data_IF_049481687759
#
_entry.id   IF_049481687759
#
_cell.length_a   1.000
_cell.length_b   1.000
_cell.length_c   1.000
_cell.angle_alpha   90.00
_cell.angle_beta   90.00
_cell.angle_gamma   90.00
#
_symmetry.space_group_name_H-M   'P 1'
#
loop_
_entity.id
_entity.type
_entity.pdbx_description
1 polymer ?
#
# COMPACT_ATOMS: atom_id res chain seq x y z
N UNK A 1 -9.23 51.61 -5.92
CA UNK A 1 -10.29 51.08 -6.17
C UNK A 1 -10.97 49.71 -5.51
N UNK A 2 -11.61 48.92 -4.68
CA UNK A 2 -11.63 47.55 -4.68
C UNK A 2 -12.04 47.03 -5.48
N UNK A 3 -11.78 45.98 -6.01
CA UNK A 3 -12.31 45.46 -7.35
C UNK A 3 -13.67 44.87 -6.61
N UNK A 4 -14.69 44.75 -7.77
CA UNK A 4 -16.26 44.49 -7.49
C UNK A 4 -16.20 42.97 -7.01
N UNK A 5 -16.76 42.65 -5.91
CA UNK A 5 -16.99 41.40 -5.34
C UNK A 5 -17.45 39.87 -6.59
N UNK A 6 -18.24 40.53 -7.75
CA UNK A 6 -18.29 39.68 -8.78
C UNK A 6 -16.90 38.96 -9.54
N UNK A 7 -16.12 40.16 -9.64
CA UNK A 7 -15.11 40.30 -10.51
C UNK A 7 -13.87 39.61 -10.11
N UNK A 8 -13.90 39.50 -8.74
CA UNK A 8 -12.82 38.54 -7.51
C UNK A 8 -12.97 37.31 -7.73
N UNK A 9 -14.78 37.05 -7.63
CA UNK A 9 -14.95 35.30 -7.47
C UNK A 9 -14.45 34.82 -9.29
N UNK A 10 -14.56 35.52 -10.25
CA UNK A 10 -14.47 35.16 -11.34
C UNK A 10 -13.19 34.98 -11.34
N UNK A 11 -12.24 35.93 -10.45
CA UNK A 11 -10.68 35.97 -10.83
C UNK A 11 -10.26 34.32 -10.19
N UNK A 12 -10.67 34.11 -9.05
CA UNK A 12 -10.36 32.85 -8.34
C UNK A 12 -10.52 31.77 -8.97
N UNK A 13 -12.02 32.03 -9.70
CA UNK A 13 -12.20 30.62 -10.12
C UNK A 13 -11.66 30.61 -11.72
N UNK A 14 -11.29 31.57 -12.55
CA UNK A 14 -10.27 31.23 -13.35
C UNK A 14 -9.32 30.47 -12.86
N UNK A 15 -8.53 31.68 -12.34
CA UNK A 15 -6.99 31.00 -11.52
C UNK A 15 -7.32 29.24 -10.81
N UNK A 16 -8.31 28.91 -10.41
CA UNK A 16 -8.47 27.32 -10.08
C UNK A 16 -8.71 26.79 -11.26
N UNK A 17 -9.30 26.70 -12.03
CA UNK A 17 -9.93 25.88 -12.95
C UNK A 17 -8.37 26.27 -13.90
N UNK A 18 -7.88 27.07 -14.00
CA UNK A 18 -5.66 26.76 -14.25
C UNK A 18 -5.33 25.97 -13.94
N UNK A 19 -5.28 25.89 -12.96
CA UNK A 19 -4.89 24.64 -11.78
C UNK A 19 -5.25 23.47 -11.54
N UNK A 20 -6.49 23.13 -12.14
CA UNK A 20 -7.04 22.38 -12.37
C UNK A 20 -6.70 21.59 -13.53
N UNK A 21 -7.04 22.65 -14.39
CA UNK A 21 -6.59 21.91 -15.38
C UNK A 21 -4.80 21.35 -15.94
N UNK A 22 -3.76 22.44 -15.33
CA UNK A 22 -2.51 21.66 -14.80
C UNK A 22 -2.23 20.43 -14.16
N UNK A 23 -3.34 20.15 -13.22
CA UNK A 23 -2.96 19.26 -12.58
C UNK A 23 -3.80 17.80 -13.57
N UNK A 24 -4.72 18.29 -14.10
CA UNK A 24 -5.44 17.07 -14.99
C UNK A 24 -4.44 16.70 -16.31
N UNK A 25 -3.58 17.51 -16.59
CA UNK A 25 -2.65 16.67 -17.96
C UNK A 25 -1.18 16.53 -17.11
N UNK A 26 -0.63 17.50 -15.88
CA UNK A 26 0.51 16.69 -15.48
C UNK A 26 0.68 15.97 -14.98
N UNK A 27 -0.55 15.20 -14.17
CA UNK A 27 -0.85 14.04 -13.39
C UNK A 27 -0.62 12.51 -14.65
N UNK A 28 -1.24 12.30 -15.71
CA UNK A 28 -1.08 11.09 -16.45
C UNK A 28 0.42 11.42 -17.10
N UNK A 29 0.75 12.20 -17.36
CA UNK A 29 1.80 12.05 -18.41
C UNK A 29 3.00 12.14 -17.52
N UNK A 30 3.32 12.51 -16.56
CA UNK A 30 4.83 12.77 -15.62
C UNK A 30 4.60 11.84 -14.78
N UNK A 31 3.20 11.67 -14.14
CA UNK A 31 3.36 10.91 -12.55
C UNK A 31 3.19 9.75 -13.07
N UNK A 32 2.22 8.73 -13.67
CA UNK A 32 2.40 7.95 -13.83
C UNK A 32 3.31 6.95 -14.64
N UNK A 33 3.68 7.94 -15.84
CA UNK A 33 4.81 7.12 -16.83
C UNK A 33 6.05 7.56 -16.05
N UNK A 34 6.44 7.97 -15.72
CA UNK A 34 7.88 8.86 -14.94
C UNK A 34 8.03 8.75 -13.61
N UNK A 35 7.35 9.68 -12.78
CA UNK A 35 7.40 9.71 -11.54
C UNK A 35 6.93 8.41 -10.78
N UNK A 36 6.24 8.09 -10.80
CA UNK A 36 6.08 6.37 -10.28
C UNK A 36 7.04 5.15 -9.41
N UNK A 37 8.22 5.53 -9.93
CA UNK A 37 9.49 5.16 -9.89
C UNK A 37 10.46 5.32 -9.02
N UNK A 38 9.68 6.50 -8.26
CA UNK A 38 10.63 7.36 -7.21
C UNK A 38 10.13 7.74 -6.12
N UNK A 39 10.95 7.91 -4.60
CA UNK A 39 10.13 8.53 -3.93
C UNK A 39 8.92 9.41 -3.95
N UNK A 40 7.73 9.44 -2.95
CA UNK A 40 6.80 10.46 -3.53
C UNK A 40 6.61 11.57 -3.16
N UNK A 41 8.01 12.06 -2.61
CA UNK A 41 8.22 13.20 -2.45
C UNK A 41 8.35 14.18 -3.85
N UNK A 42 9.21 13.56 -4.83
CA UNK A 42 9.64 14.00 -6.18
C UNK A 42 8.51 14.53 -6.95
N UNK A 43 7.67 13.54 -6.61
CA UNK A 43 6.70 13.97 -8.01
C UNK A 43 5.85 15.21 -7.02
N UNK A 44 5.60 15.38 -5.83
CA UNK A 44 5.20 16.67 -4.82
C UNK A 44 5.97 18.05 -5.35
N UNK A 45 7.32 17.57 -5.33
CA UNK A 45 7.97 19.02 -5.57
C UNK A 45 7.82 19.49 -7.08
N UNK A 46 8.09 18.05 -8.17
CA UNK A 46 7.91 19.06 -9.05
C UNK A 46 6.91 19.23 -10.10
N UNK A 47 5.51 18.61 -8.91
CA UNK A 47 4.08 18.99 -9.66
C UNK A 47 3.42 20.38 -9.34
N UNK A 48 4.03 20.64 -7.91
CA UNK A 48 3.48 21.89 -7.06
C UNK A 48 4.50 22.78 -8.26
N UNK A 49 6.49 22.98 -8.38
CA UNK A 49 6.38 23.55 -9.16
C UNK A 49 6.09 24.13 -10.56
N UNK A 50 5.49 22.98 -11.54
CA UNK A 50 5.05 23.05 -12.42
C UNK A 50 4.03 24.15 -12.55
N UNK A 51 2.74 23.35 -11.27
CA UNK A 51 1.65 24.77 -11.34
C UNK A 51 1.62 25.77 -10.56
N UNK A 52 2.90 26.35 -10.66
CA UNK A 52 2.96 27.25 -9.62
C UNK A 52 3.29 28.38 -10.86
N UNK A 53 4.12 27.76 -11.87
CA UNK A 53 4.22 28.69 -12.91
C UNK A 53 3.29 29.63 -13.65
N UNK A 54 2.13 28.87 -14.36
CA UNK A 54 0.88 29.50 -14.74
C UNK A 54 0.29 30.46 -13.89
N UNK A 55 -0.32 29.92 -12.30
CA UNK A 55 -0.94 30.81 -11.63
C UNK A 55 0.06 31.82 -11.05
N UNK A 56 1.54 32.08 -10.96
CA UNK A 56 2.44 33.19 -10.68
C UNK A 56 2.45 34.17 -11.69
N UNK A 57 1.96 33.38 -13.36
CA UNK A 57 2.01 34.43 -14.79
C UNK A 57 0.69 35.17 -14.67
N UNK A 58 -0.23 34.02 -14.03
CA UNK A 58 -2.05 34.99 -14.34
C UNK A 58 -1.88 36.84 -13.38
N UNK A 59 -1.25 35.96 -11.98
CA UNK A 59 -0.82 37.32 -10.98
C UNK A 59 -0.28 38.68 -11.64
N UNK A 60 0.97 38.41 -12.41
CA UNK A 60 1.65 39.63 -12.93
C UNK A 60 0.91 39.85 -13.79
N UNK A 61 -0.20 39.53 -14.53
CA UNK A 61 -0.47 40.00 -16.26
C UNK A 61 -2.17 40.46 -15.78
N UNK A 62 -2.75 40.14 -14.18
CA UNK A 62 -3.53 41.23 -13.80
C UNK A 62 -3.27 41.94 -12.76
N UNK A 63 -1.96 42.39 -12.05
CA UNK A 63 -1.53 43.18 -11.64
C UNK A 63 -1.59 44.38 -12.63
N UNK A 64 -0.05 44.11 -13.84
CA UNK A 64 -0.32 44.81 -14.98
C UNK A 64 -1.37 45.40 -15.72
N UNK A 65 -2.69 44.44 -16.01
CA UNK A 65 -3.79 45.26 -16.01
C UNK A 65 -4.63 46.26 -15.36
N UNK A 66 -4.23 46.29 -14.13
CA UNK A 66 -5.20 46.85 -12.66
C UNK A 66 -4.49 48.10 -13.12
N UNK A 67 -3.21 47.98 -12.85
CA UNK A 67 -2.49 49.46 -12.18
C UNK A 67 -1.60 50.00 -13.58
N UNK A 68 -1.59 49.28 -14.92
CA UNK A 68 -1.36 49.95 -16.21
C UNK A 68 0.33 49.48 -16.04
N UNK A 69 0.92 49.14 -14.73
CA UNK A 69 2.60 48.75 -15.03
C UNK A 69 3.01 47.46 -14.52
N UNK A 70 3.90 46.77 -14.93
CA UNK A 70 4.39 45.35 -14.58
C UNK A 70 5.19 46.13 -13.16
N UNK A 71 4.63 44.99 -12.04
CA UNK A 71 5.54 45.07 -10.93
C UNK A 71 7.04 44.61 -11.28
N UNK A 72 7.71 44.87 -10.29
CA UNK A 72 9.54 44.45 -10.87
C UNK A 72 9.83 42.70 -9.99
N UNK A 73 10.41 42.40 -10.86
CA UNK A 73 10.74 41.08 -11.03
C UNK A 73 11.18 40.25 -9.59
N UNK A 74 11.62 41.33 -8.48
CA UNK A 74 12.19 40.57 -6.99
C UNK A 74 9.83 40.04 -6.52
N UNK A 75 9.14 41.24 -6.65
CA UNK A 75 7.65 41.07 -6.05
C UNK A 75 7.28 39.33 -7.33
N UNK A 76 7.51 38.86 -8.35
CA UNK A 76 7.39 37.80 -9.38
C UNK A 76 7.79 36.87 -8.24
N UNK A 77 9.13 36.60 -8.37
CA UNK A 77 9.89 35.46 -7.19
C UNK A 77 9.22 35.63 -6.63
N UNK A 78 8.63 36.68 -5.68
CA UNK A 78 7.52 36.61 -4.42
C UNK A 78 6.68 35.80 -3.85
N UNK A 79 5.74 35.89 -5.55
CA UNK A 79 4.51 35.50 -5.57
C UNK A 79 4.89 33.96 -5.77
N UNK A 80 5.48 33.71 -6.86
CA UNK A 80 5.83 32.45 -6.64
C UNK A 80 6.10 31.66 -5.69
N UNK A 81 6.70 32.22 -4.91
CA UNK A 81 7.15 31.09 -4.09
C UNK A 81 6.11 30.98 -2.75
N UNK A 82 5.25 32.44 -2.39
CA UNK A 82 3.97 31.90 -2.44
C UNK A 82 3.32 30.92 -2.94
N UNK A 83 3.13 31.16 -4.06
CA UNK A 83 1.90 29.61 -4.79
C UNK A 83 2.54 28.45 -4.81
N UNK A 84 3.90 28.17 -4.41
CA UNK A 84 4.89 27.30 -4.88
C UNK A 84 4.63 26.79 -3.50
N UNK A 85 4.86 27.41 -2.38
CA UNK A 85 4.55 26.92 -0.62
C UNK A 85 2.97 26.31 -0.73
N UNK A 86 2.06 27.12 -0.99
CA UNK A 86 0.70 26.85 -0.62
C UNK A 86 0.13 25.67 -2.24
N UNK A 87 0.93 25.56 -3.23
CA UNK A 87 0.34 24.30 -3.84
C UNK A 87 1.16 22.73 -3.49
N UNK A 88 2.54 23.19 -2.56
CA UNK A 88 3.09 22.03 -2.27
C UNK A 88 2.46 21.84 -0.46
N UNK A 89 1.55 22.53 0.05
CA UNK A 89 1.05 22.05 1.11
C UNK A 89 -0.45 21.61 0.88
N UNK A 90 -0.99 21.97 -0.94
CA UNK A 90 -2.05 21.35 -0.93
C UNK A 90 -2.61 20.38 -1.73
N UNK A 91 -1.15 19.38 -2.51
CA UNK A 91 -0.65 18.67 -3.47
C UNK A 91 -0.23 17.81 -2.17
N UNK A 92 0.61 18.33 -1.02
CA UNK A 92 0.27 16.89 -0.11
C UNK A 92 -0.71 16.29 0.48
N UNK A 93 -1.55 17.26 1.27
CA UNK A 93 -3.01 17.48 1.62
C UNK A 93 -3.33 16.10 0.90
N UNK A 94 -3.36 16.93 -0.59
CA UNK A 94 -3.99 15.93 -1.95
C UNK A 94 -3.81 14.62 -1.89
N UNK A 95 -2.39 14.09 -1.68
CA UNK A 95 -1.99 12.46 -2.05
C UNK A 95 -2.24 12.25 -0.45
N UNK A 96 -2.00 13.09 1.04
CA UNK A 96 -2.20 12.38 1.71
C UNK A 96 -3.91 11.53 1.96
N UNK A 97 -4.81 12.56 1.38
CA UNK A 97 -6.13 11.96 1.46
C UNK A 97 -6.31 11.27 0.61
N UNK A 98 -5.80 11.01 -0.37
CA UNK A 98 -5.76 10.01 -1.27
C UNK A 98 -4.82 8.83 -0.71
N UNK A 99 -4.26 9.21 -0.03
CA UNK A 99 -3.47 7.85 0.46
C UNK A 99 -4.12 7.18 1.43
N UNK A 100 -4.48 8.17 2.25
CA UNK A 100 -5.54 7.54 3.45
C UNK A 100 -6.89 7.00 2.83
N UNK A 101 -8.00 7.50 1.90
CA UNK A 101 -8.90 6.88 0.90
C UNK A 101 -8.18 5.24 0.77
N UNK A 102 -7.38 5.54 -0.01
CA UNK A 102 -6.81 4.46 -0.92
C UNK A 102 -6.88 3.06 0.48
N UNK A 103 -5.92 3.86 1.32
CA UNK A 103 -6.12 2.57 2.70
C UNK A 103 -7.62 2.46 3.24
N UNK A 104 -8.52 3.10 3.05
CA UNK A 104 -10.03 2.71 3.69
C UNK A 104 -10.38 2.52 2.62
N UNK A 105 -10.24 2.33 1.19
CA UNK A 105 -10.79 1.97 0.09
C UNK A 105 -10.14 0.17 0.27
N UNK A 106 -9.28 -0.06 0.81
CA UNK A 106 -8.47 -1.28 0.64
C UNK A 106 -8.88 -1.95 2.35
N UNK A 107 -9.03 -1.05 3.13
CA UNK A 107 -9.86 -1.79 4.11
C UNK A 107 -11.09 -1.74 4.22
N UNK A 108 -11.96 -1.24 3.34
CA UNK A 108 -13.13 -0.92 2.95
C UNK A 108 -13.68 -1.95 2.01
N UNK A 109 -13.02 -2.47 1.27
CA UNK A 109 -13.14 -3.99 0.45
C UNK A 109 -12.73 -4.56 1.19
N UNK A 110 -12.01 -4.58 1.60
CA UNK A 110 -11.42 -6.01 2.28
C UNK A 110 -12.44 -6.24 3.45
N UNK A 111 -13.50 -5.10 4.11
CA UNK A 111 -14.53 -5.43 4.77
C UNK A 111 -15.53 -5.49 4.26
N UNK A 112 -15.87 -5.13 3.08
CA UNK A 112 -17.35 -5.47 2.27
C UNK A 112 -17.17 -6.96 2.06
N UNK A 113 -15.71 -7.27 1.63
CA UNK A 113 -15.34 -8.29 0.98
C UNK A 113 -15.63 -9.34 2.78
N UNK A 114 -15.34 -8.58 3.76
CA UNK A 114 -15.41 -9.49 4.39
C UNK A 114 -16.90 -9.84 5.28
N UNK A 115 -17.96 -8.79 4.81
CA UNK A 115 -19.45 -9.35 4.99
C UNK A 115 -20.09 -9.82 4.04
N UNK A 116 -19.41 -9.74 2.50
CA UNK A 116 -20.25 -10.54 1.28
C UNK A 116 -19.59 -12.08 1.48
N UNK A 117 -19.38 -12.71 2.52
CA UNK A 117 -19.13 -13.98 2.56
C UNK A 117 -20.37 -14.81 2.52
N UNK A 118 -20.70 -15.40 1.94
CA UNK A 118 -22.09 -16.26 2.13
C UNK A 118 -21.47 -17.06 3.27
N UNK A 119 -22.30 -17.38 4.52
CA UNK A 119 -22.74 -18.08 5.43
C UNK A 119 -22.37 -19.42 5.14
N UNK A 120 -21.36 -20.11 5.44
CA UNK A 120 -21.40 -21.73 5.66
C UNK A 120 -20.23 -21.87 4.25
N UNK A 121 -19.26 -21.79 4.40
CA UNK A 121 -18.42 -23.02 4.08
C UNK A 121 -16.93 -23.34 4.91
N UNK A 122 -16.38 -24.26 5.21
CA UNK A 122 -15.17 -24.64 6.05
C UNK A 122 -13.95 -24.03 6.24
N UNK A 123 -13.72 -23.26 7.61
CA UNK A 123 -12.49 -21.97 7.24
C UNK A 123 -11.33 -22.40 6.43
N UNK A 124 -10.93 -23.20 5.88
CA UNK A 124 -9.49 -23.73 5.35
C UNK A 124 -9.49 -23.14 4.07
N UNK A 125 -11.22 -22.93 3.40
CA UNK A 125 -11.42 -21.98 2.29
C UNK A 125 -10.57 -20.96 2.00
N UNK A 126 -10.68 -19.81 2.69
CA UNK A 126 -10.27 -18.51 2.54
C UNK A 126 -9.11 -18.45 2.27
N UNK A 127 -7.95 -19.29 2.69
CA UNK A 127 -6.46 -19.15 2.27
C UNK A 127 -6.49 -19.71 1.26
N UNK A 128 -7.26 -21.15 0.69
CA UNK A 128 -7.18 -21.57 -0.10
C UNK A 128 -7.60 -21.21 -1.80
N UNK A 129 -8.56 -20.41 -1.23
CA UNK A 129 -8.85 -19.14 -2.67
C UNK A 129 -7.97 -18.10 -3.54
N UNK A 130 -6.50 -17.82 -2.23
CA UNK A 130 -5.47 -17.09 -2.51
C UNK A 130 -4.37 -17.81 -3.51
N UNK A 131 -4.49 -19.12 -3.20
CA UNK A 131 -4.05 -19.75 -3.95
C UNK A 131 -3.76 -20.02 -5.67
N UNK A 132 -3.06 -19.94 -6.24
CA UNK A 132 -3.00 -20.65 -7.26
C UNK A 132 -4.10 -21.67 -7.82
N UNK A 133 -5.03 -21.37 -9.02
CA UNK A 133 -6.51 -22.54 -9.12
C UNK A 133 -5.76 -23.76 -8.61
N UNK A 134 -4.68 -24.31 -9.64
CA UNK A 134 -3.86 -25.98 -9.35
C UNK A 134 -3.74 -25.93 -7.90
N UNK A 135 -3.33 -25.59 -7.01
CA UNK A 135 -3.26 -25.33 -5.35
C UNK A 135 -4.54 -25.39 -4.32
N UNK A 136 -5.24 -24.77 -4.79
CA UNK A 136 -6.89 -24.88 -3.89
C UNK A 136 -7.16 -26.12 -3.40
N UNK A 137 -7.01 -26.79 -4.03
CA UNK A 137 -7.65 -28.17 -3.72
C UNK A 137 -6.84 -28.99 -3.39
N UNK A 138 -4.74 -28.70 -2.89
CA UNK A 138 -4.08 -28.83 -2.63
C UNK A 138 -4.02 -28.93 -0.57
N UNK A 139 -3.49 -30.23 -0.41
CA UNK A 139 -3.40 -29.85 1.10
C UNK A 139 -2.27 -29.10 1.47
N UNK A 140 -2.19 -27.55 2.90
CA UNK A 140 -1.02 -27.11 3.25
C UNK A 140 -0.58 -27.52 4.30
N UNK A 141 0.82 -28.00 3.62
CA UNK A 141 1.83 -28.22 4.98
C UNK A 141 2.47 -27.42 5.38
N UNK A 142 2.77 -26.37 5.18
CA UNK A 142 3.78 -25.37 5.79
C UNK A 142 3.14 -24.06 4.56
N UNK A 143 3.70 -23.08 5.28
CA UNK A 143 3.83 -21.76 5.28
C UNK A 143 5.14 -21.21 5.92
N UNK A 144 6.19 -20.92 5.13
CA UNK A 144 7.03 -20.22 5.38
C UNK A 144 7.61 -18.60 4.25
N UNK A 145 8.05 -17.57 5.65
CA UNK A 145 8.42 -16.59 5.24
C UNK A 145 10.02 -16.07 4.07
N UNK A 146 9.30 -15.79 2.88
CA UNK A 146 10.35 -14.85 1.65
C UNK A 146 10.48 -13.71 1.70
N UNK A 147 11.19 -13.03 2.54
CA UNK A 147 11.32 -11.46 2.58
C UNK A 147 9.57 -10.64 2.56
N UNK A 148 8.72 -10.65 1.57
CA UNK A 148 7.43 -9.79 0.86
C UNK A 148 6.91 -11.12 0.39
N UNK A 149 7.11 -12.42 0.11
CA UNK A 149 6.04 -13.86 -0.15
C UNK A 149 5.99 -14.00 0.85
N UNK A 150 4.72 -15.06 0.49
CA UNK A 150 5.18 -16.53 1.56
C UNK A 150 5.06 -17.75 0.54
N UNK A 151 6.29 -18.88 1.17
CA UNK A 151 5.74 -19.73 0.34
C UNK A 151 4.95 -20.73 0.83
N UNK A 152 4.33 -21.71 0.46
CA UNK A 152 3.25 -22.25 0.77
C UNK A 152 3.59 -23.54 0.08
N UNK A 153 3.84 -24.62 1.21
CA UNK A 153 4.32 -25.96 1.13
C UNK A 153 3.17 -26.87 0.70
N UNK A 154 2.62 -27.34 -0.12
CA UNK A 154 1.41 -28.48 -0.93
C UNK A 154 1.44 -29.75 -0.99
N UNK A 155 0.43 -30.40 -1.10
CA UNK A 155 1.09 -31.81 -1.33
C UNK A 155 1.23 -31.98 -2.92
N UNK A 156 0.35 -30.87 -3.72
CA UNK A 156 0.57 -30.71 -5.12
C UNK A 156 2.25 -29.71 -5.46
N UNK A 157 2.79 -29.86 -4.54
CA UNK A 157 3.99 -28.95 -4.88
C UNK A 157 4.17 -27.86 -3.94
N UNK A 158 5.24 -26.91 -4.64
CA UNK A 158 5.23 -25.53 -3.85
C UNK A 158 4.74 -23.94 -4.31
N UNK A 159 3.75 -23.19 -4.04
CA UNK A 159 3.57 -22.00 -4.82
C UNK A 159 3.78 -20.56 -4.00
N UNK A 160 4.13 -19.59 -4.65
CA UNK A 160 4.28 -18.13 -3.63
C UNK A 160 3.34 -17.09 -4.05
N UNK A 161 2.76 -16.60 -2.80
CA UNK A 161 1.87 -15.82 -2.45
C UNK A 161 2.58 -14.19 -1.95
N UNK A 162 1.81 -13.20 -2.15
CA UNK A 162 1.84 -11.90 -1.77
C UNK A 162 1.15 -11.79 -0.76
N UNK A 163 1.63 -11.98 0.46
CA UNK A 163 0.97 -12.05 2.10
C UNK A 163 1.96 -11.85 3.14
N UNK A 164 1.89 -11.59 4.15
CA UNK A 164 2.53 -11.33 5.60
C UNK A 164 1.82 -12.82 6.40
N UNK A 165 2.67 -13.44 7.29
CA UNK A 165 2.90 -14.69 7.40
C UNK A 165 1.48 -14.19 8.24
N UNK A 166 1.73 -13.02 9.28
CA UNK A 166 0.19 -13.19 10.10
C UNK A 166 -0.92 -13.25 10.00
N UNK A 167 -1.09 -12.62 8.69
CA UNK A 167 -2.41 -12.45 7.68
C UNK A 167 -2.90 -14.14 7.54
N UNK A 168 -1.84 -15.13 7.13
CA UNK A 168 -2.09 -16.35 6.56
C UNK A 168 -2.07 -17.04 8.00
N UNK A 169 -1.62 -16.53 8.85
CA UNK A 169 -1.58 -17.43 9.92
C UNK A 169 -3.26 -17.07 10.03
N UNK A 170 -3.31 -16.21 10.63
CA UNK A 170 -5.43 -15.80 10.52
C UNK A 170 -6.28 -16.60 9.93
N UNK A 171 -5.98 -16.54 8.65
CA UNK A 171 -6.82 -17.40 7.68
C UNK A 171 -6.27 -19.04 7.64
N UNK A 172 -5.65 -19.58 8.38
CA UNK A 172 -4.90 -20.91 8.41
C UNK A 172 -5.61 -21.85 9.48
N UNK A 173 -5.78 -20.09 10.70
CA UNK A 173 -6.35 -20.85 11.95
C UNK A 173 -7.81 -21.46 12.35
N UNK A 174 -8.58 -22.34 10.95
CA UNK A 174 -8.83 -23.34 10.73
C UNK A 174 -8.28 -24.38 10.57
N UNK A 175 -6.62 -24.76 10.49
CA UNK A 175 -6.16 -25.57 10.30
C UNK A 175 -5.91 -26.38 11.51
N UNK A 176 -5.36 -27.49 11.95
CA UNK A 176 -4.56 -27.63 13.23
C UNK A 176 -3.43 -27.51 12.39
N UNK A 177 -2.59 -26.31 13.40
CA UNK A 177 -1.42 -26.00 12.73
C UNK A 177 -0.69 -24.92 14.19
N UNK A 178 0.59 -25.06 13.80
CA UNK A 178 1.05 -24.30 14.70
C UNK A 178 2.33 -23.57 14.12
N UNK A 179 2.38 -22.06 14.61
CA UNK A 179 3.35 -21.31 14.30
C UNK A 179 4.53 -21.78 15.15
N UNK A 180 5.84 -22.62 14.54
CA UNK A 180 6.94 -22.85 14.56
C UNK A 180 8.25 -21.59 14.67
N UNK A 181 8.14 -20.68 13.90
CA UNK A 181 9.18 -19.47 14.38
C UNK A 181 8.37 -18.32 13.62
N UNK A 182 8.96 -16.84 13.75
CA UNK A 182 8.14 -15.57 13.43
C UNK A 182 8.00 -15.37 11.83
N UNK A 183 8.77 -16.52 11.24
CA UNK A 183 9.23 -16.55 9.43
C UNK A 183 8.58 -18.44 9.26
N UNK A 184 7.81 -19.23 9.97
CA UNK A 184 7.25 -20.19 10.07
C UNK A 184 6.03 -20.21 10.69
N UNK A 185 5.41 -21.30 9.81
CA UNK A 185 3.80 -21.92 10.11
C UNK A 185 3.46 -23.37 9.57
N UNK A 186 3.08 -24.67 10.64
CA UNK A 186 3.50 -25.81 10.20
C UNK A 186 2.06 -26.33 10.40
N UNK A 187 1.33 -27.07 9.58
CA UNK A 187 -0.30 -27.58 9.41
C UNK A 187 0.45 -29.24 10.38
N UNK A 188 -0.66 -29.42 11.31
CA UNK A 188 -0.34 -31.32 11.79
C UNK A 188 -0.26 -31.79 10.70
N UNK A 189 -1.06 -32.31 9.57
CA UNK A 189 -1.62 -32.86 8.73
C UNK A 189 0.20 -33.23 7.72
N UNK A 190 0.81 -32.15 7.90
CA UNK A 190 2.41 -31.75 6.91
C UNK A 190 3.09 -32.35 7.61
N UNK A 191 2.94 -32.63 9.03
CA UNK A 191 4.34 -33.07 9.72
C UNK A 191 4.40 -34.32 9.52
N UNK A 192 5.53 -34.61 9.20
CA UNK A 192 6.30 -36.10 8.96
C UNK A 192 6.60 -36.49 9.94
N UNK A 193 7.99 -35.89 10.64
CA UNK A 193 8.67 -35.93 11.51
C UNK A 193 9.28 -35.60 12.60
N UNK A 194 9.71 -35.47 13.65
CA UNK A 194 10.28 -34.19 14.57
C UNK A 194 11.89 -34.51 15.19
N UNK A 195 12.87 -33.45 14.19
CA UNK A 195 13.86 -33.98 14.89
C UNK A 195 14.52 -33.00 16.23
N UNK A 196 15.23 -33.72 16.86
CA UNK A 196 15.99 -33.21 18.24
C UNK A 196 17.86 -33.53 18.36
N UNK A 197 18.21 -32.21 17.74
CA UNK A 197 19.65 -32.34 17.57
C UNK A 197 19.94 -30.87 18.17
N UNK A 198 21.14 -30.91 19.33
CA UNK A 198 22.17 -29.95 19.97
C UNK A 198 20.75 -28.79 20.43
N UNK A 199 20.37 -29.02 21.42
CA UNK A 199 18.86 -28.32 21.63
C UNK A 199 18.15 -27.41 20.86
N UNK A 200 18.06 -27.96 19.58
CA UNK A 200 17.19 -27.30 18.72
C UNK A 200 16.36 -28.20 18.01
N UNK A 201 15.28 -27.86 17.92
CA UNK A 201 14.09 -28.64 17.17
C UNK A 201 13.42 -28.26 15.80
N UNK A 202 13.68 -29.54 15.47
CA UNK A 202 13.52 -29.05 13.49
C UNK A 202 11.95 -30.11 13.20
N UNK A 203 11.46 -29.41 12.66
CA UNK A 203 10.14 -30.39 11.95
C UNK A 203 10.06 -30.43 10.80
N UNK A 204 10.24 -31.75 10.60
CA UNK A 204 10.28 -32.49 9.41
C UNK A 204 8.99 -32.52 8.43
N UNK A 205 8.68 -32.11 7.28
CA UNK A 205 7.45 -32.14 6.63
C UNK A 205 7.23 -32.83 5.24
N UNK A 206 6.36 -33.42 5.19
CA UNK A 206 5.74 -34.25 3.53
C UNK A 206 6.69 -33.54 2.58
N UNK A 207 6.66 -32.78 2.37
CA UNK A 207 6.80 -31.70 1.05
C UNK A 207 8.57 -32.11 1.01
N UNK A 208 9.28 -32.69 2.20
CA UNK A 208 10.67 -32.83 2.57
C UNK A 208 11.42 -31.34 2.75
N UNK A 209 10.64 -30.06 3.21
CA UNK A 209 11.42 -29.08 3.47
C UNK A 209 11.11 -29.00 4.93
N UNK A 210 12.24 -28.74 5.79
CA UNK A 210 12.58 -28.43 7.26
C UNK A 210 12.25 -26.97 7.80
N UNK A 211 11.16 -27.13 8.63
CA UNK A 211 10.82 -25.96 9.67
C UNK A 211 11.29 -26.18 11.18
N UNK A 212 12.39 -24.73 11.41
CA UNK A 212 12.96 -25.01 12.37
C UNK A 212 11.89 -24.14 13.39
N UNK A 213 12.09 -24.59 14.34
CA UNK A 213 11.07 -24.04 16.14
C UNK A 213 12.21 -23.42 16.96
N UNK A 214 11.65 -22.10 17.36
CA UNK A 214 12.53 -21.68 17.86
C UNK A 214 12.32 -21.48 19.51
N UNK A 215 13.15 -20.70 19.86
CA UNK A 215 13.11 -21.69 21.70
C UNK A 215 11.49 -21.08 22.26
N UNK A 216 11.08 -19.48 21.53
CA UNK A 216 10.03 -18.56 21.99
C UNK A 216 8.57 -19.51 21.85
N UNK A 217 8.37 -20.31 20.40
CA UNK A 217 7.47 -21.34 20.08
C UNK A 217 7.59 -22.39 20.52
N UNK A 218 8.46 -22.77 20.92
CA UNK A 218 8.77 -25.09 21.44
C UNK A 218 7.59 -25.10 22.50
N UNK A 219 7.33 -23.84 23.35
CA UNK A 219 6.45 -24.36 24.65
C UNK A 219 5.22 -24.66 23.78
N UNK A 220 4.83 -23.90 22.56
CA UNK A 220 3.46 -23.96 21.76
C UNK A 220 3.20 -25.39 20.89
N UNK A 221 4.32 -25.44 20.49
CA UNK A 221 4.41 -27.09 19.63
C UNK A 221 4.62 -28.11 20.89
N UNK A 222 5.15 -27.52 22.02
CA UNK A 222 5.04 -28.88 22.66
C UNK A 222 3.63 -28.80 24.06
N UNK A 223 2.42 -27.93 23.84
CA UNK A 223 1.42 -28.35 24.20
C UNK A 223 0.33 -28.56 23.23
N UNK A 224 0.88 -28.72 21.79
CA UNK A 224 0.06 -29.16 21.08
C UNK A 224 0.01 -30.83 20.80
N UNK A 225 1.33 -31.13 21.32
CA UNK A 225 2.04 -32.89 21.11
C UNK A 225 2.26 -33.36 20.62
N UNK A 226 2.99 -32.17 19.47
CA UNK A 226 3.92 -32.29 18.74
C UNK A 226 5.52 -32.89 19.12
N UNK A 227 5.87 -32.94 20.40
CA UNK A 227 7.13 -32.98 21.12
C UNK A 227 7.11 -34.22 21.73
#
# INVERSE_FOLDING_TARGET
>A
GEIPLPERIAYWSVLMLIGAMTSLVVTPLVFEKWLVKFHPAVPIIVVSAIISLPITAGLVVIDAIGDGTVASPPWWAQQYLYVLVISAILTTGAWAVDRFQDQKKATADASLAATTSPQAAPSGSAFAARLPVKFRAAQVYAVSAEDHYLRVHTSAGETMVLMRLADAVRELAALEGQQTHRSWWVARQGLADVARGDGKVTLKLKSGAEAPVSRTYQKAVKDAGWL
#
